data_IF_691683115299
#
_entry.id   IF_691683115299
#
_cell.length_a   1.000
_cell.length_b   1.000
_cell.length_c   1.000
_cell.angle_alpha   90.00
_cell.angle_beta   90.00
_cell.angle_gamma   90.00
#
_symmetry.space_group_name_H-M   'P 1'
#
loop_
_entity.id
_entity.type
_entity.pdbx_description
1 polymer ?
#
# COMPACT_ATOMS: atom_id res chain seq x y z
N UNK A 1 9.89 1.71 21.89
CA UNK A 1 8.47 1.43 20.87
C UNK A 1 9.10 0.72 19.39
N UNK A 2 10.70 1.36 19.09
CA UNK A 2 10.68 1.35 17.56
C UNK A 2 11.49 -0.27 17.28
N UNK A 3 12.31 -1.64 18.82
CA UNK A 3 12.66 -2.53 18.85
C UNK A 3 12.16 -3.35 18.01
N UNK A 4 10.43 -3.49 18.39
CA UNK A 4 9.95 -4.35 17.93
C UNK A 4 9.75 -4.49 16.02
N UNK A 5 9.72 -3.53 15.51
CA UNK A 5 9.69 -3.79 14.09
C UNK A 5 10.96 -4.27 13.31
N UNK A 6 12.40 -4.04 14.11
CA UNK A 6 13.46 -4.55 13.83
C UNK A 6 13.43 -5.87 14.13
N UNK A 7 12.36 -6.54 14.98
CA UNK A 7 12.61 -7.87 14.84
C UNK A 7 11.63 -9.15 13.77
N UNK A 8 11.36 -8.09 13.12
CA UNK A 8 10.66 -8.24 11.91
C UNK A 8 11.24 -8.25 10.36
N UNK A 9 12.80 -7.90 10.48
CA UNK A 9 13.94 -8.15 9.89
C UNK A 9 13.78 -8.63 8.59
N UNK A 10 13.41 -8.20 7.17
CA UNK A 10 13.08 -8.98 5.78
C UNK A 10 11.66 -9.19 5.38
N UNK A 11 10.81 -8.52 6.53
CA UNK A 11 9.36 -8.37 5.96
C UNK A 11 8.67 -7.57 5.77
N UNK A 12 9.77 -6.34 6.63
CA UNK A 12 9.51 -4.62 6.62
C UNK A 12 10.47 -3.70 5.82
N UNK A 13 9.98 -2.86 4.94
CA UNK A 13 10.89 -1.90 4.69
C UNK A 13 10.24 -0.38 4.77
N UNK A 14 11.60 0.17 5.29
CA UNK A 14 11.11 1.43 5.94
C UNK A 14 11.67 2.28 4.78
N UNK A 15 10.11 3.10 4.72
CA UNK A 15 10.61 4.00 3.46
C UNK A 15 10.29 5.73 3.91
N UNK A 16 10.60 6.71 3.64
CA UNK A 16 10.40 8.12 3.95
C UNK A 16 10.04 8.65 2.36
N UNK A 17 8.71 8.92 2.68
CA UNK A 17 8.01 9.50 0.91
C UNK A 17 8.75 11.06 1.33
N UNK A 18 9.51 11.31 0.25
CA UNK A 18 9.72 12.63 0.30
C UNK A 18 8.99 13.90 -0.54
N UNK A 19 7.76 13.05 -1.04
CA UNK A 19 6.56 13.87 -1.71
C UNK A 19 5.81 13.27 -1.58
N UNK A 20 4.36 14.59 -1.25
CA UNK A 20 2.99 13.76 -1.14
C UNK A 20 1.75 14.36 -2.16
N UNK A 21 1.64 13.35 -2.74
CA UNK A 21 0.95 13.04 -4.28
C UNK A 21 -0.38 13.84 -4.15
N UNK A 22 -0.92 13.49 -3.03
CA UNK A 22 -2.67 13.81 -3.03
C UNK A 22 -3.77 12.90 -3.42
N UNK A 23 -3.47 11.84 -3.67
CA UNK A 23 -4.16 10.95 -4.68
C UNK A 23 -5.54 10.55 -4.17
N UNK A 24 -5.67 10.65 -2.69
CA UNK A 24 -6.90 9.94 -1.93
C UNK A 24 -7.71 11.62 -2.22
N UNK A 25 -8.68 11.71 -2.44
CA UNK A 25 -9.39 12.48 -2.05
C UNK A 25 -10.35 12.07 -0.96
N UNK A 26 -10.74 10.94 -1.00
CA UNK A 26 -12.09 10.69 0.04
C UNK A 26 -11.72 10.90 1.60
N UNK A 27 -10.17 10.79 2.01
CA UNK A 27 -9.78 11.13 3.19
C UNK A 27 -8.48 11.17 2.91
N UNK A 28 -7.81 12.57 3.76
CA UNK A 28 -6.60 13.02 3.40
C UNK A 28 -5.64 12.46 4.23
N UNK A 29 -5.80 11.21 5.23
CA UNK A 29 -5.27 10.36 6.32
C UNK A 29 -4.80 9.60 5.35
N UNK A 30 -5.31 9.27 4.56
CA UNK A 30 -4.89 7.72 3.71
C UNK A 30 -4.26 8.27 2.76
N UNK A 31 -3.90 9.26 2.65
CA UNK A 31 -2.51 9.54 1.62
C UNK A 31 -0.87 9.07 2.43
N UNK A 32 -1.28 8.81 3.20
CA UNK A 32 -0.13 7.81 3.79
C UNK A 32 0.14 7.13 3.29
N UNK A 33 -0.82 6.35 3.23
CA UNK A 33 -0.58 4.79 2.98
C UNK A 33 -0.27 5.02 1.16
N UNK A 34 -1.05 5.58 0.71
CA UNK A 34 -0.73 6.00 -1.08
C UNK A 34 0.52 6.44 -0.69
N UNK A 35 1.20 7.28 -0.56
CA UNK A 35 2.76 8.08 -0.81
C UNK A 35 3.11 6.59 -0.36
N UNK A 36 3.63 5.77 0.61
CA UNK A 36 4.54 5.25 1.26
C UNK A 36 4.08 3.81 -0.46
N UNK A 37 3.12 3.05 -0.67
CA UNK A 37 3.00 2.57 -1.44
C UNK A 37 3.60 2.85 -2.55
N UNK A 38 3.79 4.27 -3.50
CA UNK A 38 4.40 4.60 -4.59
C UNK A 38 5.60 4.66 -4.60
N UNK A 39 6.17 5.27 -3.17
CA UNK A 39 7.44 5.83 -2.78
C UNK A 39 8.57 4.46 -2.65
N UNK A 40 7.77 3.09 -2.20
CA UNK A 40 8.13 1.91 -1.84
C UNK A 40 8.56 1.03 -3.54
N UNK A 41 7.80 1.41 -4.25
CA UNK A 41 7.37 1.08 -5.85
C UNK A 41 6.37 0.04 -5.38
N UNK A 42 5.58 -0.36 -4.39
CA UNK A 42 4.90 -1.43 -4.26
C UNK A 42 4.21 -1.64 -5.34
N UNK A 43 3.05 -2.88 -5.69
CA UNK A 43 2.67 -3.48 -6.56
C UNK A 43 1.14 -3.44 -6.15
N UNK A 44 0.50 -3.48 -5.10
CA UNK A 44 -0.38 -3.92 -4.34
C UNK A 44 -0.84 -2.59 -2.82
N UNK A 45 -1.52 -2.03 -2.90
CA UNK A 45 -2.15 -1.88 -1.67
C UNK A 45 -3.27 -2.90 -1.58
N UNK A 46 -3.09 -3.87 -0.23
CA UNK A 46 -3.85 -4.42 0.27
C UNK A 46 -4.89 -4.13 1.23
N UNK A 47 -6.47 -3.77 0.32
CA UNK A 47 -7.14 -3.32 1.35
C UNK A 47 -8.93 -3.18 0.78
N UNK A 48 -9.57 -3.12 1.81
CA UNK A 48 -11.26 -3.19 1.76
C UNK A 48 -11.76 -1.91 1.56
N UNK A 49 -10.96 -0.87 1.58
CA UNK A 49 -11.24 0.73 1.54
C UNK A 49 -11.52 1.48 0.44
N UNK A 50 -12.95 1.82 -0.16
CA UNK A 50 -12.78 2.33 -1.31
C UNK A 50 -12.65 3.67 -1.22
N UNK A 51 -11.83 4.04 -0.79
CA UNK A 51 -11.08 5.45 -1.09
C UNK A 51 -9.83 5.39 -1.76
N UNK A 52 -9.65 4.34 -1.81
CA UNK A 52 -7.92 3.99 -2.70
C UNK A 52 -8.29 3.33 -3.86
N UNK A 53 -9.85 3.35 -4.35
CA UNK A 53 -10.21 3.21 -6.08
C UNK A 53 -9.29 4.33 -6.88
N UNK A 54 -9.55 5.02 -6.68
CA UNK A 54 -8.50 6.71 -7.08
C UNK A 54 -7.64 6.17 -7.74
N UNK A 55 -6.67 5.22 -7.34
CA UNK A 55 -5.63 4.53 -7.84
C UNK A 55 -5.74 3.58 -9.17
N UNK A 56 -6.82 3.03 -9.42
CA UNK A 56 -6.71 2.28 -10.48
C UNK A 56 -7.08 3.50 -11.65
N UNK A 57 -6.34 2.75 -12.80
CA UNK A 57 -5.75 3.74 -13.86
C UNK A 57 -5.36 4.90 -13.54
N UNK A 58 -4.68 5.35 -12.27
CA UNK A 58 -4.05 6.50 -12.00
C UNK A 58 -2.81 6.35 -12.94
N UNK A 59 -2.36 5.58 -13.69
CA UNK A 59 -1.23 5.79 -13.44
C UNK A 59 -0.12 5.23 -12.58
N UNK A 60 -0.39 5.50 -11.59
CA UNK A 60 0.97 4.72 -9.86
C UNK A 60 0.69 3.38 -9.86
N UNK A 61 2.13 3.06 -9.86
CA UNK A 61 2.09 1.61 -9.35
C UNK A 61 1.52 0.40 -8.95
N UNK A 62 1.16 1.72 -7.20
CA UNK A 62 0.49 0.50 -6.76
C UNK A 62 -0.90 0.18 -7.10
N UNK A 63 -1.75 -0.89 -6.97
CA UNK A 63 -3.21 -0.90 -7.39
C UNK A 63 -3.73 -1.85 -6.38
N UNK A 64 -5.01 -1.20 -5.50
CA UNK A 64 -6.15 -1.33 -4.89
C UNK A 64 -6.74 -3.26 -5.04
N UNK A 65 -6.12 -3.68 -4.27
CA UNK A 65 -6.59 -5.10 -4.61
C UNK A 65 -6.81 -5.53 -3.03
N UNK A 66 -8.14 -5.96 -3.13
CA UNK A 66 -8.99 -6.81 -1.55
C UNK A 66 -8.11 -7.93 -1.14
N UNK A 67 -7.83 -8.19 0.19
CA UNK A 67 -7.35 -8.91 0.99
C UNK A 67 -7.61 -10.31 0.42
N UNK A 68 -9.22 -10.73 0.06
CA UNK A 68 -9.43 -11.96 0.03
C UNK A 68 -8.87 -12.70 -1.76
N UNK A 69 -8.68 -11.19 -2.48
CA UNK A 69 -8.77 -11.82 -4.20
C UNK A 69 -7.21 -11.83 -3.95
N UNK A 70 -6.51 -11.16 -2.90
CA UNK A 70 -4.52 -11.49 -3.07
C UNK A 70 -4.76 -12.08 -2.39
N UNK A 71 -5.34 -13.08 -1.37
CA UNK A 71 -5.06 -14.64 -1.28
C UNK A 71 -5.43 -15.90 -2.19
N UNK A 72 -6.26 -15.22 -2.86
CA UNK A 72 -6.92 -16.27 -3.97
C UNK A 72 -5.84 -16.10 -5.53
N UNK A 73 -5.44 -15.12 -5.41
CA UNK A 73 -4.17 -15.33 -6.54
C UNK A 73 -2.82 -15.61 -6.62
N UNK A 74 -2.58 -15.00 -5.03
CA UNK A 74 -0.84 -15.52 -5.21
C UNK A 74 -0.87 -16.38 -3.47
N UNK A 75 -1.71 -16.50 -3.17
CA UNK A 75 -1.64 -17.70 -1.73
C UNK A 75 -2.21 -19.12 -1.40
N UNK A 76 -3.49 -19.08 -2.28
CA UNK A 76 -3.90 -20.00 -2.57
C UNK A 76 -3.09 -21.27 -3.50
N UNK A 77 -2.09 -22.12 -3.26
CA UNK A 77 -1.26 -22.65 -3.83
C UNK A 77 0.19 -23.22 -3.03
N UNK A 78 0.46 -22.71 -1.82
CA UNK A 78 1.41 -23.19 -1.51
C UNK A 78 0.68 -24.19 -0.34
#
# INVERSE_FOLDING_TARGET
MFALIHLLHGTIREVTPSYRFHVITGDADDDAFANCAIVANADFIITEDHHFAVLQGSGYGPQPITPAEFIRRYLTGA
#
